data_IF_586320744319
#
_entry.id   IF_586320744319
#
_cell.length_a   1.000
_cell.length_b   1.000
_cell.length_c   1.000
_cell.angle_alpha   90.00
_cell.angle_beta   90.00
_cell.angle_gamma   90.00
#
_symmetry.space_group_name_H-M   'P 1'
#
loop_
_entity.id
_entity.type
_entity.pdbx_description
1 polymer ?
#
# COMPACT_ATOMS: atom_id res chain seq x y z
N UNK A 1 -31.37 11.54 24.79
CA UNK A 1 -29.73 11.48 24.18
C UNK A 1 -28.72 12.74 24.56
N UNK A 2 -28.59 12.69 25.74
CA UNK A 2 -28.19 13.82 26.51
C UNK A 2 -26.71 14.56 25.87
N UNK A 3 -26.11 14.35 24.39
CA UNK A 3 -24.96 14.26 24.07
C UNK A 3 -25.33 14.54 22.30
N UNK A 4 -24.82 14.97 21.77
CA UNK A 4 -25.02 14.81 20.41
C UNK A 4 -23.88 15.49 19.34
N UNK A 5 -23.25 14.55 18.98
CA UNK A 5 -21.86 15.08 18.10
C UNK A 5 -22.08 16.15 17.00
N UNK A 6 -21.18 17.51 17.17
CA UNK A 6 -21.01 18.19 16.10
C UNK A 6 -20.13 18.17 15.56
N UNK A 7 -18.88 18.18 16.01
CA UNK A 7 -17.33 18.15 15.48
C UNK A 7 -17.54 17.24 14.54
N UNK A 8 -16.73 17.79 13.40
CA UNK A 8 -16.80 17.00 12.19
C UNK A 8 -15.54 15.86 11.67
N UNK A 9 -14.60 16.07 13.00
CA UNK A 9 -13.54 15.44 12.85
C UNK A 9 -14.08 14.09 13.40
N UNK A 10 -14.49 14.46 15.15
CA UNK A 10 -14.93 13.22 15.56
C UNK A 10 -16.28 12.36 15.40
N UNK A 11 -17.01 13.23 14.34
CA UNK A 11 -17.72 12.35 13.71
C UNK A 11 -17.16 11.36 12.19
N UNK A 12 -16.80 12.27 11.77
CA UNK A 12 -15.73 11.17 10.93
C UNK A 12 -15.30 9.88 11.24
N UNK A 13 -14.03 10.05 13.11
CA UNK A 13 -13.81 8.95 13.25
C UNK A 13 -14.52 8.13 13.82
N UNK A 14 -15.94 8.54 14.20
CA UNK A 14 -16.87 7.48 14.60
C UNK A 14 -17.69 6.33 13.20
N UNK A 15 -17.87 7.13 12.16
CA UNK A 15 -17.88 6.92 10.85
C UNK A 15 -17.12 5.94 11.02
N UNK A 16 -15.96 5.75 10.82
CA UNK A 16 -15.19 4.99 10.25
C UNK A 16 -14.95 4.02 11.09
N UNK A 17 -15.04 4.19 12.81
CA UNK A 17 -14.62 3.27 13.56
C UNK A 17 -16.16 2.04 13.32
N UNK A 18 -17.40 2.63 12.76
CA UNK A 18 -18.60 1.70 12.86
C UNK A 18 -18.52 1.65 11.25
N UNK A 19 -17.87 1.85 10.39
CA UNK A 19 -17.53 0.94 9.00
C UNK A 19 -16.52 -0.64 9.13
N UNK A 20 -15.33 0.27 9.61
CA UNK A 20 -14.13 -0.67 9.76
C UNK A 20 -14.09 -1.82 11.36
N UNK A 21 -15.25 -1.23 12.24
CA UNK A 21 -15.62 -1.98 13.48
C UNK A 21 -14.52 -1.52 14.89
N UNK A 22 -13.20 -1.54 14.46
CA UNK A 22 -12.25 -1.04 15.19
C UNK A 22 -11.07 -0.07 14.78
N UNK A 23 -10.33 0.41 15.34
CA UNK A 23 -9.45 1.07 15.10
C UNK A 23 -8.35 1.20 16.40
N UNK A 24 -6.98 1.35 15.83
CA UNK A 24 -6.01 1.59 17.04
C UNK A 24 -5.94 2.93 17.42
N UNK A 25 -5.60 2.84 19.02
CA UNK A 25 -5.59 4.01 19.79
C UNK A 25 -4.77 5.28 18.75
N UNK A 26 -3.59 4.99 18.48
CA UNK A 26 -2.75 6.18 18.19
C UNK A 26 -2.96 6.34 16.52
N UNK A 27 -3.63 5.42 15.88
CA UNK A 27 -3.90 5.91 14.61
C UNK A 27 -5.26 6.25 14.29
N UNK A 28 -6.05 7.20 15.94
CA UNK A 28 -6.59 8.17 16.28
C UNK A 28 -6.52 9.26 15.81
N UNK A 29 -5.19 9.67 15.27
CA UNK A 29 -4.38 10.92 15.46
C UNK A 29 -4.73 11.43 13.74
N UNK A 30 -4.88 10.82 12.91
CA UNK A 30 -5.01 10.79 11.59
C UNK A 30 -6.48 11.45 11.15
N UNK A 31 -7.74 11.71 12.34
CA UNK A 31 -8.88 12.45 12.47
C UNK A 31 -8.93 13.71 12.77
N UNK A 32 -7.65 14.09 13.24
CA UNK A 32 -7.67 15.40 13.96
C UNK A 32 -6.28 16.59 13.27
N UNK A 33 -7.18 17.58 13.24
CA UNK A 33 -5.56 18.61 12.95
C UNK A 33 -4.55 18.68 14.16
N UNK A 34 -5.11 18.61 14.99
CA UNK A 34 -3.88 18.76 16.53
C UNK A 34 -3.41 17.46 16.83
N UNK A 35 -2.39 17.31 16.69
CA UNK A 35 -1.80 16.52 17.72
C UNK A 35 -1.56 16.40 19.31
N UNK A 36 -2.03 17.80 19.71
CA UNK A 36 -1.99 17.71 21.24
C UNK A 36 -3.93 17.68 21.90
N UNK A 37 -4.37 18.45 21.06
CA UNK A 37 -5.87 18.29 22.30
C UNK A 37 -6.58 16.25 21.34
N UNK A 38 -6.36 15.81 20.00
CA UNK A 38 -7.42 14.73 19.90
C UNK A 38 -6.99 13.50 20.99
N UNK A 39 -5.81 13.32 21.61
CA UNK A 39 -6.53 12.45 23.04
C UNK A 39 -7.18 12.82 24.24
N UNK A 40 -7.23 14.26 24.25
CA UNK A 40 -8.57 15.13 25.28
C UNK A 40 -9.79 14.34 24.70
N UNK A 41 -9.97 14.40 22.85
CA UNK A 41 -11.23 13.92 22.43
C UNK A 41 -11.93 12.85 22.67
N UNK A 42 -10.62 11.77 22.58
CA UNK A 42 -10.75 10.53 22.20
C UNK A 42 -11.45 10.32 24.21
N UNK A 43 -10.59 10.86 24.77
CA UNK A 43 -10.91 10.47 26.28
C UNK A 43 -12.46 10.80 26.63
N UNK A 44 -12.52 12.08 25.90
CA UNK A 44 -14.23 13.15 26.33
C UNK A 44 -15.36 11.65 25.74
N UNK A 45 -15.17 11.50 24.35
CA UNK A 45 -15.84 9.96 23.61
C UNK A 45 -15.74 9.05 24.33
N UNK A 46 -15.08 8.69 25.16
CA UNK A 46 -15.00 7.44 25.85
C UNK A 46 -15.86 7.36 27.50
N UNK A 47 -15.44 8.57 27.92
CA UNK A 47 -16.37 9.19 29.31
C UNK A 47 -17.94 9.42 28.42
N UNK A 48 -17.86 9.63 27.68
CA UNK A 48 -19.56 9.88 27.09
C UNK A 48 -20.46 8.49 26.51
N UNK A 49 -19.03 7.10 26.41
CA UNK A 49 -19.58 6.22 25.84
C UNK A 49 -20.14 6.23 24.38
N UNK A 50 -19.20 6.84 23.58
CA UNK A 50 -19.40 7.22 22.19
C UNK A 50 -18.75 5.79 22.09
N UNK A 51 -17.14 5.66 22.57
CA UNK A 51 -16.46 4.91 22.29
C UNK A 51 -15.82 3.83 23.05
N UNK A 52 -14.96 3.18 22.99
CA UNK A 52 -14.92 1.76 24.09
C UNK A 52 -13.50 2.43 23.91
N UNK A 53 -12.31 1.73 24.94
CA UNK A 53 -11.25 1.53 24.65
C UNK A 53 -11.21 -0.17 25.04
N UNK A 54 -10.84 -0.83 24.07
CA UNK A 54 -10.44 -2.49 24.62
C UNK A 54 -8.76 -2.52 24.04
N UNK A 55 -7.92 -2.53 25.72
CA UNK A 55 -6.33 -2.26 25.29
C UNK A 55 -6.30 -1.33 24.30
N UNK A 56 -5.69 -1.61 23.53
CA UNK A 56 -4.63 -0.36 22.44
C UNK A 56 -5.93 -0.34 21.19
N UNK A 57 -7.07 -0.45 21.11
CA UNK A 57 -8.27 -1.04 20.44
C UNK A 57 -9.39 0.13 20.79
N UNK A 58 -9.55 1.26 20.02
CA UNK A 58 -11.21 1.82 19.94
C UNK A 58 -11.91 1.17 19.37
N UNK A 59 -13.42 1.17 19.80
CA UNK A 59 -14.71 0.35 19.42
C UNK A 59 -15.93 1.20 19.57
N UNK A 60 -17.07 1.06 19.04
CA UNK A 60 -17.94 1.69 19.51
C UNK A 60 -18.67 1.46 20.92
N UNK A 61 -18.64 2.50 21.47
CA UNK A 61 -19.64 2.64 23.05
C UNK A 61 -21.06 2.53 22.57
N UNK A 62 -22.17 2.43 23.63
CA UNK A 62 -23.48 2.65 23.63
C UNK A 62 -23.79 3.44 22.92
N UNK A 63 -23.66 5.19 23.35
CA UNK A 63 -23.91 5.96 22.58
C UNK A 63 -23.72 5.74 21.16
N UNK A 64 -22.34 5.36 20.94
CA UNK A 64 -21.83 5.68 19.52
C UNK A 64 -22.40 4.47 19.07
N UNK A 65 -23.31 3.58 19.16
CA UNK A 65 -24.14 2.47 18.32
C UNK A 65 -25.23 3.15 17.74
N UNK A 66 -25.55 4.05 19.11
CA UNK A 66 -27.11 4.82 19.16
C UNK A 66 -27.30 5.56 17.93
N UNK A 67 -26.11 7.06 18.21
CA UNK A 67 -25.35 7.76 17.51
C UNK A 67 -25.65 7.05 15.87
N UNK A 68 -25.03 6.80 15.42
CA UNK A 68 -24.53 5.98 14.47
C UNK A 68 -26.00 5.08 13.32
N UNK A 69 -26.73 4.19 14.20
CA UNK A 69 -27.89 4.18 13.61
C UNK A 69 -28.74 5.58 13.90
N UNK A 70 -29.09 6.67 14.37
CA UNK A 70 -30.00 7.36 14.19
C UNK A 70 -29.39 8.30 12.93
N UNK A 71 -28.43 8.37 12.61
CA UNK A 71 -27.65 8.93 11.27
C UNK A 71 -27.79 8.13 10.37
N UNK A 72 -28.42 6.93 10.29
CA UNK A 72 -28.34 6.16 9.35
C UNK A 72 -26.48 5.85 8.64
N UNK A 73 -26.30 5.85 9.47
CA UNK A 73 -24.49 5.42 9.01
C UNK A 73 -24.30 4.38 8.90
N UNK A 74 -23.41 3.63 7.68
CA UNK A 74 -23.11 2.31 7.70
C UNK A 74 -22.34 1.85 8.56
N UNK A 75 -23.05 0.79 9.50
CA UNK A 75 -22.64 0.23 10.86
C UNK A 75 -22.39 -1.44 10.69
N UNK A 76 -21.24 -1.86 10.75
CA UNK A 76 -20.65 -2.90 10.87
C UNK A 76 -20.31 -3.51 12.37
N UNK A 77 -21.34 -4.20 13.25
CA UNK A 77 -21.07 -5.04 14.44
C UNK A 77 -19.42 -5.25 14.68
N UNK A 78 -18.97 -5.12 16.05
CA UNK A 78 -17.82 -6.15 16.16
C UNK A 78 -17.67 -7.27 15.93
N UNK A 79 -16.79 -7.69 15.30
CA UNK A 79 -17.03 -9.11 15.31
C UNK A 79 -15.75 -9.88 16.51
N UNK A 80 -16.82 -11.20 16.52
CA UNK A 80 -16.74 -11.92 18.05
C UNK A 80 -15.23 -12.72 17.54
N UNK A 81 -15.14 -13.24 16.60
CA UNK A 81 -13.68 -14.05 16.01
C UNK A 81 -12.55 -13.40 16.49
N UNK A 82 -11.62 -13.56 17.16
CA UNK A 82 -10.34 -12.95 17.33
C UNK A 82 -9.13 -12.56 15.84
N UNK A 83 -9.36 -13.85 15.39
CA UNK A 83 -8.25 -13.80 14.16
C UNK A 83 -8.76 -12.80 13.26
N UNK A 84 -10.51 -13.17 12.56
CA UNK A 84 -10.37 -11.99 11.78
C UNK A 84 -10.74 -10.49 12.45
N UNK A 85 -10.37 -10.17 13.81
CA UNK A 85 -10.66 -9.09 14.60
C UNK A 85 -9.12 -8.31 14.13
N UNK A 86 -8.08 -9.17 14.52
CA UNK A 86 -6.95 -8.99 13.84
C UNK A 86 -6.64 -8.57 12.21
N UNK A 87 -7.04 -9.07 11.59
CA UNK A 87 -7.00 -8.95 10.23
C UNK A 87 -8.20 -7.34 9.87
N UNK A 88 -9.28 -7.37 10.64
CA UNK A 88 -9.75 -6.09 10.62
C UNK A 88 -9.06 -4.77 11.34
N UNK A 89 -8.41 -5.04 12.28
CA UNK A 89 -7.59 -3.81 12.94
C UNK A 89 -6.14 -3.21 11.73
N UNK A 90 -5.33 -4.37 10.88
CA UNK A 90 -4.84 -4.35 10.20
C UNK A 90 -5.27 -3.47 8.56
N UNK A 91 -6.25 -4.00 8.15
CA UNK A 91 -6.90 -3.03 7.83
C UNK A 91 -7.31 -1.40 7.64
N UNK A 92 -7.70 -1.33 8.82
CA UNK A 92 -8.50 -0.16 9.72
C UNK A 92 -6.54 0.68 9.74
N UNK A 93 -5.83 -0.06 10.11
CA UNK A 93 -4.43 1.04 10.14
C UNK A 93 -3.66 1.57 8.96
N UNK A 94 -4.66 0.40 7.67
CA UNK A 94 -3.93 1.14 6.38
C UNK A 94 -4.79 2.33 5.82
N UNK A 95 -5.99 2.30 5.87
CA UNK A 95 -7.02 2.62 5.50
C UNK A 95 -7.59 4.12 6.53
N UNK A 96 -6.92 4.01 7.71
CA UNK A 96 -6.45 5.43 8.46
C UNK A 96 -5.34 6.14 8.46
N UNK A 97 -3.99 5.32 7.76
CA UNK A 97 -2.98 6.10 6.94
C UNK A 97 -3.63 7.29 6.06
N UNK A 98 -4.14 6.76 5.04
CA UNK A 98 -4.50 7.49 3.78
C UNK A 98 -5.99 8.17 4.57
N UNK A 99 -6.20 8.31 5.52
CA UNK A 99 -7.85 9.32 5.61
C UNK A 99 -7.33 10.63 5.23
N UNK A 100 -6.95 11.37 5.20
CA UNK A 100 -6.58 12.48 4.69
C UNK A 100 -5.71 12.52 3.50
N UNK A 101 -5.20 11.39 2.85
CA UNK A 101 -4.46 11.70 1.82
C UNK A 101 -4.85 12.14 0.50
N UNK A 102 -4.76 12.93 -0.18
CA UNK A 102 -5.51 13.24 -1.59
C UNK A 102 -4.92 12.14 -2.92
N UNK A 103 -3.39 11.57 -2.76
CA UNK A 103 -3.40 10.52 -4.35
C UNK A 103 -3.82 9.16 -3.55
N UNK A 104 -3.82 8.93 -2.48
CA UNK A 104 -3.62 7.79 -1.85
C UNK A 104 -5.40 7.57 -1.25
N UNK A 105 -6.45 6.62 -1.77
CA UNK A 105 -7.57 5.86 -0.97
C UNK A 105 -7.56 4.49 -1.00
N UNK A 106 -7.36 3.93 -0.12
CA UNK A 106 -7.79 2.37 0.56
C UNK A 106 -9.23 1.81 0.87
N UNK A 107 -9.62 0.59 -0.31
CA UNK A 107 -10.69 0.00 -0.34
C UNK A 107 -10.47 -1.09 0.06
N UNK A 108 -10.93 -1.56 1.84
CA UNK A 108 -10.48 -2.50 2.20
C UNK A 108 -11.80 -4.19 1.46
N UNK A 109 -10.98 -5.16 1.71
CA UNK A 109 -11.42 -6.74 1.07
C UNK A 109 -12.77 -6.45 1.37
N UNK A 110 -12.99 -6.41 2.75
CA UNK A 110 -14.44 -6.55 3.35
C UNK A 110 -15.65 -5.90 2.67
N UNK A 111 -15.60 -4.68 2.24
CA UNK A 111 -16.50 -3.67 1.36
C UNK A 111 -16.32 -4.23 -0.42
N UNK A 112 -15.36 -5.16 -0.70
CA UNK A 112 -14.91 -5.58 -2.03
C UNK A 112 -15.48 -6.83 -2.07
N UNK A 113 -15.32 -7.78 -1.42
CA UNK A 113 -15.91 -8.83 -1.82
C UNK A 113 -17.53 -9.67 -0.89
N UNK A 114 -18.01 -10.10 -2.22
CA UNK A 114 -19.62 -10.24 -1.73
C UNK A 114 -19.61 -11.21 -1.19
N UNK A 115 -20.22 -11.24 0.19
CA UNK A 115 -20.38 -12.39 1.35
C UNK A 115 -20.87 -13.43 0.65
N UNK A 116 -21.96 -13.48 -0.16
CA UNK A 116 -22.80 -14.69 -1.10
C UNK A 116 -22.34 -15.28 -2.04
N UNK A 117 -20.54 -14.97 -2.40
CA UNK A 117 -19.94 -15.72 -3.60
C UNK A 117 -18.97 -15.90 -3.23
N UNK A 118 -18.84 -17.64 -3.11
CA UNK A 118 -17.82 -18.64 -2.44
C UNK A 118 -16.31 -18.40 -3.00
N UNK A 119 -16.51 -17.89 -4.32
CA UNK A 119 -15.13 -17.45 -4.88
C UNK A 119 -14.44 -15.93 -5.00
N UNK A 120 -15.18 -15.18 -4.34
CA UNK A 120 -14.42 -13.68 -3.82
C UNK A 120 -14.16 -14.08 -2.55
N UNK A 121 -14.78 -14.70 -1.75
CA UNK A 121 -14.14 -14.34 0.00
C UNK A 121 -13.14 -15.02 0.41
N UNK A 122 -12.61 -16.31 -0.71
CA UNK A 122 -11.67 -17.58 -0.47
C UNK A 122 -10.35 -16.96 -0.84
N UNK A 123 -10.15 -15.78 -1.47
CA UNK A 123 -9.15 -14.62 -2.45
C UNK A 123 -8.32 -14.09 -0.94
N UNK A 124 -7.07 -14.15 -1.56
CA UNK A 124 -5.81 -13.62 -0.23
C UNK A 124 -5.84 -11.97 -0.67
N UNK A 125 -6.35 -11.28 -1.39
CA UNK A 125 -5.82 -9.66 -1.29
C UNK A 125 -6.97 -8.97 -0.06
N UNK A 126 -5.97 -7.94 0.66
CA UNK A 126 -6.49 -7.18 1.23
C UNK A 126 -7.46 -6.40 1.19
N UNK A 127 -7.44 -5.65 -0.25
CA UNK A 127 -8.14 -4.37 -0.72
C UNK A 127 -7.26 -3.66 -2.07
N UNK A 128 -7.80 -2.99 -2.39
CA UNK A 128 -7.23 -1.99 -3.39
C UNK A 128 -6.90 -0.77 -3.32
N UNK A 129 -5.47 -0.23 -3.81
CA UNK A 129 -4.99 0.85 -3.49
C UNK A 129 -5.56 2.13 -4.83
N UNK A 130 -6.01 3.00 -4.80
CA UNK A 130 -5.78 3.64 -5.85
C UNK A 130 -5.31 4.95 -5.42
N UNK A 131 -4.25 5.02 -5.86
CA UNK A 131 -3.00 6.24 -6.03
C UNK A 131 -3.12 6.73 -7.59
N UNK A 132 -3.39 8.29 -7.40
CA UNK A 132 -3.70 8.78 -8.27
C UNK A 132 -4.36 8.63 -9.39
N UNK A 133 -5.20 8.19 -9.41
CA UNK A 133 -5.99 7.28 -10.04
C UNK A 133 -5.74 5.90 -11.01
N UNK A 134 -4.46 5.30 -10.29
CA UNK A 134 -4.29 4.21 -10.75
C UNK A 134 -4.53 2.98 -9.30
N UNK A 135 -5.26 2.01 -10.19
CA UNK A 135 -5.79 0.89 -8.74
C UNK A 135 -5.23 -0.42 -9.38
N UNK A 136 -4.26 -0.29 -7.34
CA UNK A 136 -3.37 -1.18 -7.29
C UNK A 136 -4.26 -2.55 -6.36
N UNK A 137 -4.15 -3.88 -6.94
CA UNK A 137 -4.66 -4.94 -6.22
C UNK A 137 -3.62 -5.42 -4.88
N UNK A 138 -4.27 -5.25 -3.79
CA UNK A 138 -3.06 -4.94 -2.74
C UNK A 138 -3.28 -6.45 -1.64
N UNK A 139 -2.26 -7.29 -1.88
CA UNK A 139 -1.81 -8.40 -0.82
C UNK A 139 -0.96 -8.11 0.85
N UNK A 140 -0.89 -8.51 1.57
CA UNK A 140 -0.22 -9.01 2.25
C UNK A 140 0.41 -9.94 3.20
N UNK A 141 1.66 -10.00 3.46
CA UNK A 141 2.37 -11.47 3.49
C UNK A 141 2.98 -10.99 5.14
N UNK A 142 2.71 -11.39 6.48
CA UNK A 142 3.41 -10.68 7.37
C UNK A 142 3.99 -12.16 7.90
N UNK A 143 5.04 -11.89 9.04
CA UNK A 143 5.97 -12.53 9.62
C UNK A 143 5.56 -14.23 10.40
N UNK A 144 4.16 -13.84 10.92
CA UNK A 144 3.93 -15.14 10.94
C UNK A 144 3.07 -16.20 10.04
N UNK A 145 3.25 -15.15 8.89
CA UNK A 145 2.61 -16.63 7.24
C UNK A 145 3.93 -17.53 6.91
N UNK A 146 3.68 -18.83 7.07
CA UNK A 146 4.59 -19.47 6.19
C UNK A 146 5.04 -19.46 4.45
N UNK A 147 5.49 -20.25 4.35
CA UNK A 147 5.80 -20.23 2.61
C UNK A 147 4.67 -20.98 1.86
N UNK A 148 3.81 -21.82 2.49
CA UNK A 148 2.66 -22.50 1.71
C UNK A 148 1.60 -20.65 1.42
N UNK A 149 1.54 -20.62 2.83
CA UNK A 149 1.37 -18.60 2.78
C UNK A 149 1.26 -17.73 1.49
N UNK A 150 2.73 -17.74 1.24
CA UNK A 150 3.41 -16.96 0.03
C UNK A 150 2.98 -17.60 -1.12
N UNK A 151 3.36 -19.03 -1.38
CA UNK A 151 2.69 -19.70 -2.36
C UNK A 151 1.45 -19.60 -2.86
N UNK A 152 0.32 -19.43 -2.19
CA UNK A 152 -0.87 -19.04 -1.86
C UNK A 152 -1.26 -17.74 -2.44
N UNK A 153 -0.86 -16.88 -2.28
CA UNK A 153 -0.36 -15.65 -2.78
C UNK A 153 -0.06 -15.21 -4.15
N UNK A 154 0.81 -16.28 -4.16
CA UNK A 154 1.61 -16.17 -5.56
C UNK A 154 0.51 -16.58 -5.97
N UNK A 155 -0.04 -17.56 -6.63
CA UNK A 155 -1.05 -18.89 -7.02
C UNK A 155 -2.26 -17.33 -7.36
N UNK A 156 -2.97 -16.98 -6.61
CA UNK A 156 -4.07 -15.99 -6.32
C UNK A 156 -3.65 -14.82 -7.07
N UNK A 157 -2.66 -14.43 -7.20
CA UNK A 157 -2.22 -13.62 -8.16
C UNK A 157 -1.79 -13.97 -9.32
N UNK A 158 -1.53 -14.89 -9.76
CA UNK A 158 -1.13 -15.72 -11.15
C UNK A 158 -3.03 -15.92 -11.32
N UNK A 159 -3.54 -16.12 -11.03
CA UNK A 159 -4.74 -16.13 -11.15
C UNK A 159 -6.35 -14.59 -11.38
N UNK A 160 -5.59 -13.87 -11.25
CA UNK A 160 -6.20 -12.29 -11.17
C UNK A 160 -5.87 -12.38 -12.95
N UNK A 161 -7.08 -11.77 -13.12
CA UNK A 161 -7.75 -11.11 -14.67
C UNK A 161 -7.92 -9.58 -14.46
N UNK A 162 -8.82 -8.98 -13.80
CA UNK A 162 -8.97 -7.60 -14.03
C UNK A 162 -8.06 -6.54 -13.49
N UNK A 163 -6.89 -6.79 -12.28
CA UNK A 163 -6.05 -5.88 -11.94
C UNK A 163 -4.61 -6.58 -12.75
N UNK A 164 -4.12 -5.52 -13.27
CA UNK A 164 -2.57 -5.78 -13.58
C UNK A 164 -1.23 -4.80 -13.21
N UNK A 165 -2.04 -4.27 -11.98
CA UNK A 165 -1.04 -3.77 -11.09
C UNK A 165 -1.20 -4.31 -9.82
N UNK A 166 -0.20 -4.75 -9.31
CA UNK A 166 -0.50 -5.80 -7.75
C UNK A 166 1.02 -4.54 -6.67
N UNK A 167 0.20 -4.78 -5.30
CA UNK A 167 1.07 -4.33 -4.51
C UNK A 167 1.16 -5.40 -3.32
N UNK A 168 2.10 -6.14 -3.01
CA UNK A 168 2.58 -6.98 -2.17
C UNK A 168 3.21 -6.11 -0.75
N UNK A 169 2.39 -6.03 0.38
CA UNK A 169 2.79 -5.42 1.50
C UNK A 169 3.41 -6.39 2.04
N UNK A 170 4.80 -6.15 2.76
CA UNK A 170 5.77 -7.34 3.83
C UNK A 170 6.08 -6.95 4.98
N UNK A 171 6.21 -8.14 5.59
CA UNK A 171 6.89 -7.39 7.02
C UNK A 171 8.70 -7.85 6.71
N UNK A 172 8.78 -8.15 6.11
CA UNK A 172 10.34 -8.45 5.80
C UNK A 172 10.51 -9.22 4.01
N UNK A 173 11.14 -8.35 3.38
CA UNK A 173 11.23 -8.41 1.66
C UNK A 173 12.02 -9.53 1.56
N UNK A 174 13.49 -9.83 2.24
CA UNK A 174 14.38 -10.64 2.09
C UNK A 174 13.71 -12.43 1.89
N UNK A 175 12.60 -12.81 2.61
CA UNK A 175 11.60 -13.45 2.46
C UNK A 175 10.99 -14.07 1.54
N UNK A 176 10.75 -12.76 0.59
CA UNK A 176 10.44 -13.26 -0.87
C UNK A 176 11.20 -13.08 -2.21
N UNK A 177 11.05 -14.38 -2.55
CA UNK A 177 12.09 -15.02 -3.76
C UNK A 177 10.99 -14.11 -4.85
N UNK A 178 11.85 -13.01 -5.34
CA UNK A 178 11.24 -12.59 -6.37
C UNK A 178 10.81 -12.84 -7.62
N UNK A 179 11.53 -14.05 -8.30
CA UNK A 179 10.98 -14.92 -9.45
C UNK A 179 9.99 -15.45 -9.31
N UNK A 180 9.37 -15.65 -8.44
CA UNK A 180 8.19 -16.35 -8.03
C UNK A 180 6.96 -15.54 -7.79
N UNK A 181 7.09 -14.01 -7.98
CA UNK A 181 5.89 -13.12 -8.53
C UNK A 181 6.40 -12.15 -9.89
N UNK A 182 6.47 -12.83 -11.07
CA UNK A 182 6.54 -12.27 -12.37
C UNK A 182 5.40 -13.50 -13.16
N UNK A 183 4.79 -12.45 -13.75
CA UNK A 183 2.96 -13.20 -13.95
C UNK A 183 2.95 -12.86 -15.14
N UNK A 184 3.82 -11.83 -16.43
CA UNK A 184 3.41 -11.03 -17.20
C UNK A 184 2.48 -10.19 -16.79
N UNK A 185 2.02 -9.89 -15.87
CA UNK A 185 1.78 -8.11 -15.18
C UNK A 185 2.18 -7.02 -15.45
N UNK A 186 0.98 -6.14 -15.58
CA UNK A 186 1.88 -4.80 -15.80
C UNK A 186 3.32 -4.33 -14.78
N UNK A 187 2.64 -4.68 -13.61
CA UNK A 187 3.64 -3.97 -12.75
C UNK A 187 3.01 -5.09 -11.25
N UNK A 188 4.64 -5.83 -10.60
CA UNK A 188 3.85 -6.11 -9.29
C UNK A 188 4.82 -5.57 -8.44
N UNK A 189 5.00 -5.02 -7.32
CA UNK A 189 5.59 -3.76 -6.33
C UNK A 189 5.67 -4.80 -5.20
N UNK A 190 6.51 -4.86 -4.50
CA UNK A 190 6.83 -5.07 -3.55
C UNK A 190 7.56 -4.53 -2.58
N UNK A 191 6.79 -4.32 -1.34
CA UNK A 191 7.25 -3.15 -0.29
C UNK A 191 6.71 -4.12 1.01
N UNK A 192 8.07 -3.49 1.90
CA UNK A 192 8.11 -3.54 3.05
C UNK A 192 7.34 -2.35 3.78
N UNK A 193 6.09 -3.26 4.61
CA UNK A 193 4.59 -2.55 5.14
C UNK A 193 5.34 -1.69 6.72
N UNK A 194 5.75 -0.39 6.53
CA UNK A 194 6.46 0.44 7.16
C UNK A 194 6.00 2.07 7.19
N UNK A 195 6.02 2.67 8.42
CA UNK A 195 5.36 4.42 8.17
C UNK A 195 6.09 4.60 6.95
N UNK A 196 7.54 4.81 6.31
CA UNK A 196 8.17 5.27 5.70
C UNK A 196 7.63 4.88 4.57
N UNK A 197 7.54 4.01 3.78
CA UNK A 197 7.52 3.37 2.62
C UNK A 197 5.39 3.67 2.41
N UNK A 198 5.28 3.03 3.48
CA UNK A 198 3.29 4.16 3.39
C UNK A 198 3.03 5.33 2.99
N UNK A 199 4.53 6.31 3.27
CA UNK A 199 4.45 8.02 2.85
C UNK A 199 4.91 7.87 1.23
N UNK A 200 6.11 7.01 1.29
CA UNK A 200 6.77 7.05 -0.14
C UNK A 200 5.45 6.47 -1.23
N UNK A 201 4.58 5.88 -0.74
CA UNK A 201 3.43 5.22 -1.69
C UNK A 201 2.34 6.57 -2.16
N UNK A 202 2.44 7.41 -1.51
CA UNK A 202 1.88 8.49 -1.77
C UNK A 202 2.28 9.50 -2.97
N UNK A 203 3.12 8.95 -3.58
CA UNK A 203 4.02 9.53 -4.54
C UNK A 203 4.40 8.71 -5.90
N UNK A 204 3.80 7.47 -4.95
CA UNK A 204 4.26 6.64 -6.31
C UNK A 204 4.53 7.01 -7.83
N UNK A 205 3.45 7.66 -8.15
CA UNK A 205 3.06 8.81 -9.38
C UNK A 205 3.38 10.23 -9.80
N UNK A 206 4.61 10.89 -8.95
CA UNK A 206 4.57 11.73 -8.78
C UNK A 206 5.76 12.14 -8.98
N UNK A 207 6.69 11.51 -9.53
CA UNK A 207 7.86 11.57 -9.84
C UNK A 207 7.97 12.26 -11.13
N UNK A 208 9.11 13.02 -10.74
CA UNK A 208 9.53 14.05 -12.09
C UNK A 208 10.92 12.85 -12.77
N UNK A 209 10.04 11.79 -13.58
CA UNK A 209 11.51 10.77 -14.03
C UNK A 209 11.91 11.77 -15.48
N UNK A 210 11.65 12.36 -16.02
CA UNK A 210 12.03 13.31 -16.94
C UNK A 210 13.25 13.80 -16.49
N UNK A 211 13.04 14.95 -15.67
CA UNK A 211 14.25 16.16 -15.48
C UNK A 211 15.25 15.19 -14.41
N UNK A 212 14.84 14.14 -13.58
CA UNK A 212 16.01 13.33 -13.49
C UNK A 212 16.60 12.76 -14.47
N UNK A 213 16.30 11.95 -15.62
CA UNK A 213 17.06 11.34 -16.48
C UNK A 213 18.04 12.43 -17.07
N UNK A 214 17.25 13.70 -17.14
CA UNK A 214 17.94 14.14 -18.43
C UNK A 214 18.98 15.27 -17.20
N UNK A 215 18.86 15.15 -16.04
CA UNK A 215 20.12 15.51 -15.39
C UNK A 215 21.26 14.31 -15.82
N UNK A 216 21.26 12.87 -15.55
CA UNK A 216 22.35 12.13 -15.41
C UNK A 216 22.67 11.40 -17.11
N UNK A 217 21.31 11.34 -17.98
CA UNK A 217 22.08 11.07 -19.28
C UNK A 217 21.48 11.88 -20.01
N UNK A 218 22.57 12.26 -21.20
CA UNK A 218 22.43 12.91 -22.22
C UNK A 218 21.64 11.63 -23.60
N UNK A 219 21.03 12.46 -24.41
CA UNK A 219 20.62 12.15 -25.73
C UNK A 219 19.43 10.93 -25.37
N UNK A 220 18.83 10.52 -24.31
CA UNK A 220 17.98 9.67 -24.02
C UNK A 220 16.43 9.77 -24.07
N UNK A 221 15.83 9.21 -24.47
CA UNK A 221 14.36 9.46 -24.64
C UNK A 221 13.30 8.33 -24.18
N UNK A 222 12.63 8.30 -24.06
CA UNK A 222 11.01 7.39 -23.96
C UNK A 222 11.56 5.90 -24.57
N UNK A 223 11.95 4.79 -24.15
CA UNK A 223 12.31 3.19 -24.78
C UNK A 223 10.65 3.03 -25.63
N UNK A 224 11.19 2.55 -27.28
CA UNK A 224 10.15 1.87 -27.65
C UNK A 224 10.18 -0.14 -27.01
N UNK A 225 11.25 -0.29 -26.12
CA UNK A 225 11.42 -1.30 -25.57
C UNK A 225 10.54 -1.59 -24.56
N UNK A 226 9.98 -2.29 -24.29
CA UNK A 226 9.26 -3.43 -23.42
C UNK A 226 10.10 -3.10 -21.88
N UNK A 227 11.13 -3.30 -21.94
CA UNK A 227 12.11 -4.19 -21.09
C UNK A 227 13.11 -3.02 -20.57
N UNK A 228 12.58 -1.51 -20.53
CA UNK A 228 13.89 -0.64 -20.45
C UNK A 228 12.24 0.70 -20.70
N UNK A 229 13.01 2.02 -19.68
CA UNK A 229 11.76 2.63 -19.50
C UNK A 229 12.22 4.09 -20.80
N UNK A 230 13.97 4.09 -20.79
CA UNK A 230 14.71 5.03 -21.57
C UNK A 230 15.68 4.24 -22.28
N UNK A 231 15.98 4.87 -23.43
CA UNK A 231 17.06 4.32 -24.30
C UNK A 231 17.45 5.25 -25.41
N UNK A 232 19.08 5.37 -25.53
CA UNK A 232 19.00 6.03 -26.67
C UNK A 232 19.09 5.13 -28.05
N UNK A 233 18.30 3.68 -28.42
CA UNK A 233 17.79 3.18 -29.39
C UNK A 233 19.66 2.31 -29.84
N UNK A 234 20.99 2.49 -28.87
CA UNK A 234 22.06 1.71 -29.63
C UNK A 234 22.68 1.06 -28.17
N UNK A 235 22.99 1.88 -27.02
CA UNK A 235 23.37 0.76 -26.20
C UNK A 235 23.45 1.61 -24.13
N UNK A 236 22.32 2.44 -24.59
CA UNK A 236 21.85 2.66 -23.19
C UNK A 236 20.55 2.03 -22.87
N UNK A 237 20.80 1.29 -21.69
CA UNK A 237 19.18 1.59 -21.38
C UNK A 237 19.23 1.06 -19.87
N UNK A 238 17.61 2.06 -19.91
CA UNK A 238 17.45 2.30 -18.41
C UNK A 238 16.14 2.23 -17.79
N UNK A 239 15.93 1.32 -16.81
CA UNK A 239 15.44 0.94 -15.73
C UNK A 239 15.60 2.55 -14.75
N UNK A 240 13.73 2.76 -13.99
CA UNK A 240 14.36 3.62 -12.96
C UNK A 240 13.33 2.70 -11.97
N UNK A 241 13.59 2.47 -10.52
CA UNK A 241 12.77 1.41 -9.56
C UNK A 241 12.42 2.75 -8.19
N UNK A 242 11.84 3.34 -8.00
CA UNK A 242 10.81 3.79 -6.80
C UNK A 242 10.28 2.71 -5.58
N UNK A 243 10.06 1.50 -6.12
CA UNK A 243 10.19 0.32 -5.34
C UNK A 243 10.47 -0.71 -6.28
N UNK A 244 10.83 -2.06 -5.08
CA UNK A 244 10.93 -3.51 -6.12
C UNK A 244 9.48 -3.43 -6.64
N UNK A 245 10.04 -3.40 -8.04
CA UNK A 245 9.11 -4.09 -8.95
C UNK A 245 9.66 -5.21 -9.87
N UNK A 246 8.76 -6.53 -9.60
CA UNK A 246 9.57 -7.65 -9.83
C UNK A 246 8.58 -8.34 -11.59
N UNK A 247 8.34 -7.69 -11.92
CA UNK A 247 7.96 -7.68 -13.63
C UNK A 247 9.19 -7.07 -13.83
N UNK A 248 9.39 -5.60 -13.65
CA UNK A 248 10.37 -5.03 -14.78
C UNK A 248 12.01 -5.82 -14.34
N UNK A 249 11.94 -6.36 -13.16
CA UNK A 249 13.29 -7.29 -12.37
C UNK A 249 13.49 -8.21 -13.64
N UNK A 250 12.29 -9.06 -14.03
CA UNK A 250 12.24 -9.96 -14.50
C UNK A 250 12.81 -9.88 -16.37
N UNK A 251 11.90 -8.63 -16.76
CA UNK A 251 12.07 -8.72 -18.21
C UNK A 251 13.79 -8.08 -18.18
N UNK A 252 13.91 -7.79 -17.28
CA UNK A 252 15.66 -6.87 -17.65
C UNK A 252 16.60 -7.85 -17.39
N UNK A 253 16.18 -9.04 -16.66
CA UNK A 253 17.01 -10.14 -16.31
C UNK A 253 17.46 -10.74 -17.61
N UNK A 254 16.09 -11.11 -18.40
CA UNK A 254 16.15 -11.99 -19.79
C UNK A 254 16.95 -11.11 -20.47
N UNK A 255 16.84 -9.21 -21.09
CA UNK A 255 17.41 -8.89 -21.87
C UNK A 255 18.78 -9.04 -21.47
N UNK A 256 19.48 -8.46 -20.28
CA UNK A 256 20.49 -8.54 -19.94
C UNK A 256 21.61 -9.91 -20.15
N UNK A 257 20.68 -11.12 -19.52
CA UNK A 257 20.96 -12.74 -19.99
C UNK A 257 21.55 -12.61 -21.26
N UNK A 258 20.50 -12.35 -22.61
CA UNK A 258 20.57 -12.66 -23.92
C UNK A 258 21.43 -11.50 -24.51
N UNK A 259 22.10 -10.55 -23.99
CA UNK A 259 23.02 -9.49 -24.41
C UNK A 259 23.90 -8.90 -23.62
N UNK A 260 25.06 -9.67 -23.24
CA UNK A 260 25.96 -9.90 -22.17
C UNK A 260 26.53 -8.70 -22.01
N UNK A 261 26.91 -8.07 -24.02
CA UNK A 261 27.83 -7.08 -24.28
C UNK A 261 27.00 -5.79 -24.49
N UNK A 262 26.14 -5.45 -24.00
CA UNK A 262 25.12 -3.82 -23.67
C UNK A 262 25.27 -3.47 -22.43
N UNK A 263 25.36 -2.17 -22.00
CA UNK A 263 25.58 -1.47 -21.05
C UNK A 263 23.78 -1.42 -20.42
N UNK A 264 23.59 -1.84 -19.62
CA UNK A 264 22.29 -1.60 -18.43
C UNK A 264 22.58 -0.83 -17.59
N UNK A 265 21.41 0.18 -17.12
CA UNK A 265 21.36 1.00 -16.31
C UNK A 265 20.07 0.95 -15.44
N UNK A 266 20.66 1.34 -13.80
CA UNK A 266 19.28 0.90 -12.83
C UNK A 266 19.80 2.48 -12.20
N UNK A 267 17.90 3.02 -11.87
CA UNK A 267 18.11 4.69 -11.43
C UNK A 267 17.30 3.75 -10.15
N UNK A 268 18.20 3.76 -8.49
CA UNK A 268 17.54 3.79 -7.66
C UNK A 268 17.76 4.41 -6.65
N UNK A 269 16.99 4.38 -5.21
CA UNK A 269 17.76 5.19 -3.92
C UNK A 269 18.86 3.88 -3.81
N UNK A 270 19.44 4.39 -2.34
CA UNK A 270 20.50 3.69 -1.90
C UNK A 270 19.81 2.15 -1.07
N UNK A 271 18.84 2.28 -0.63
CA UNK A 271 17.86 1.00 0.00
C UNK A 271 17.61 -0.01 -0.98
N UNK A 272 17.40 0.49 -2.08
CA UNK A 272 16.95 -0.29 -3.22
C UNK A 272 18.28 -1.21 -3.95
N UNK A 273 19.01 -0.50 -4.02
CA UNK A 273 20.20 -0.79 -5.14
C UNK A 273 20.43 -2.24 -3.78
N UNK A 274 21.08 -2.10 -2.86
CA UNK A 274 21.24 -3.56 -1.99
C UNK A 274 20.59 -4.93 -2.29
N UNK A 275 18.84 -4.37 -2.79
CA UNK A 275 18.17 -6.04 -3.01
C UNK A 275 18.23 -6.03 -4.39
N UNK A 276 18.54 -4.76 -5.27
CA UNK A 276 18.52 -5.28 -7.14
C UNK A 276 20.00 -5.30 -7.34
N UNK A 277 20.84 -5.16 -6.52
CA UNK A 277 22.03 -5.91 -6.65
C UNK A 277 21.93 -7.62 -6.86
N UNK A 278 21.26 -8.33 -6.06
CA UNK A 278 21.02 -9.62 -5.48
C UNK A 278 20.45 -10.01 -6.90
N UNK A 279 19.28 -9.54 -7.81
CA UNK A 279 18.90 -9.55 -8.63
C UNK A 279 19.65 -9.73 -10.11
N UNK A 280 20.17 -8.34 -10.20
CA UNK A 280 20.81 -7.69 -11.47
C UNK A 280 22.01 -7.37 -11.27
N UNK A 281 22.88 -8.13 -10.55
CA UNK A 281 24.62 -7.64 -10.40
C UNK A 281 25.38 -6.85 -11.76
N UNK A 282 24.93 -7.42 -12.84
CA UNK A 282 25.86 -6.49 -14.22
C UNK A 282 25.13 -5.44 -14.17
N UNK A 283 24.16 -4.95 -14.41
CA UNK A 283 23.80 -3.67 -13.88
C UNK A 283 24.88 -2.11 -13.89
N UNK A 284 24.60 -0.91 -13.78
CA UNK A 284 25.26 0.00 -13.68
C UNK A 284 24.22 1.12 -13.05
N UNK A 285 24.74 0.94 -11.59
CA UNK A 285 23.67 1.62 -10.87
C UNK A 285 23.81 3.36 -10.93
N UNK A 286 22.67 4.12 -10.81
CA UNK A 286 22.60 5.63 -9.99
C UNK A 286 21.87 5.54 -9.27
N UNK A 287 22.79 5.75 -7.70
CA UNK A 287 22.19 6.40 -6.79
C UNK A 287 21.21 7.61 -6.62
N UNK A 288 20.27 8.20 -6.22
CA UNK A 288 19.59 9.51 -6.26
C UNK A 288 18.63 9.26 -5.09
N UNK A 289 18.83 10.20 -4.69
CA UNK A 289 17.85 11.10 -3.75
C UNK A 289 16.92 11.91 -4.30
N UNK A 290 15.36 10.69 -4.17
CA UNK A 290 14.23 11.02 -5.09
C UNK A 290 13.76 12.38 -4.22
N UNK A 291 14.11 12.53 -2.91
CA UNK A 291 13.15 13.69 -2.77
C UNK A 291 13.11 15.03 -3.49
N UNK A 292 14.27 15.05 -3.90
CA UNK A 292 14.13 16.47 -4.81
C UNK A 292 13.28 16.85 -6.06
N UNK A 293 13.07 15.65 -6.39
CA UNK A 293 11.82 15.12 -7.80
C UNK A 293 10.71 14.49 -7.64
N UNK A 294 10.06 14.81 -6.46
CA UNK A 294 8.57 14.27 -6.03
C UNK A 294 7.75 15.68 -5.69
N UNK A 295 6.70 15.97 -6.51
CA UNK A 295 5.85 16.62 -6.05
C UNK A 295 5.03 16.18 -5.14
N UNK A 296 5.64 16.91 -4.01
CA UNK A 296 4.56 16.37 -2.75
C UNK A 296 2.99 17.07 -2.59
N UNK A 297 2.14 16.40 -1.76
CA UNK A 297 1.17 17.43 -1.47
C UNK A 297 1.55 18.50 -0.29
#
# INVERSE_FOLDING_TARGET
MNYFLKDKEEISLIKFIAKYQCLNVNSAKYFFSSSRYYRNRIKNLIDKNFLRKIKWILVLGKSGIQYVKLLNFEYNKLNKNQKYRERLLKLSNIATFYYNCNTVDFIPSFAIKDKTILTTTGRRFIGIFNINGFEYLAYQIFKEHDNRYIESVAFDIQKEMKYSNIIILVNDINRIDFSYFAFGKNQILVIEDNDINREKLKYLHSMRWKELIDKYYSNVHLSEYSFCEYSNNKDKFINTFYFIDTEKINRFRYFINENSTKRTYIICDAELETKLRKELPDANYCMVDFEKYIDKE
#
